data_IF_738277960702
#
_entry.id   IF_738277960702
#
_cell.length_a   1.000
_cell.length_b   1.000
_cell.length_c   1.000
_cell.angle_alpha   90.00
_cell.angle_beta   90.00
_cell.angle_gamma   90.00
#
_symmetry.space_group_name_H-M   'P 1'
#
loop_
_entity.id
_entity.type
_entity.pdbx_description
1 polymer ?
#
# COMPACT_ATOMS: atom_id res chain seq x y z
N UNK A 1 15.53 -2.15 11.80
CA UNK A 1 13.75 -2.25 12.13
C UNK A 1 13.90 -0.46 12.30
N UNK A 2 14.51 0.34 13.07
CA UNK A 2 14.69 1.33 12.61
C UNK A 2 14.66 2.12 11.50
N UNK A 3 15.67 1.81 10.32
CA UNK A 3 15.73 2.26 9.17
C UNK A 3 14.76 1.42 8.02
N UNK A 4 14.05 0.50 8.48
CA UNK A 4 12.73 0.17 7.62
C UNK A 4 11.63 1.38 8.13
N UNK A 5 11.32 1.78 9.73
CA UNK A 5 10.19 2.44 9.76
C UNK A 5 10.85 3.88 9.16
N UNK A 6 11.73 4.51 9.28
CA UNK A 6 11.99 5.70 8.49
C UNK A 6 11.92 5.81 6.94
N UNK A 7 12.30 4.78 6.26
CA UNK A 7 11.78 4.96 5.08
C UNK A 7 10.24 4.66 4.63
N UNK A 8 9.59 3.61 5.41
CA UNK A 8 7.77 3.83 5.33
C UNK A 8 7.54 4.82 5.66
N UNK A 9 7.80 5.96 6.67
CA UNK A 9 7.45 7.01 6.81
C UNK A 9 7.90 8.05 5.71
N UNK A 10 9.03 8.34 5.74
CA UNK A 10 9.26 9.22 4.40
C UNK A 10 8.88 9.06 3.46
N UNK A 11 8.46 7.75 2.73
CA UNK A 11 7.72 7.15 1.91
C UNK A 11 6.49 7.28 2.00
N UNK A 12 6.25 7.27 3.11
CA UNK A 12 4.31 7.25 3.45
C UNK A 12 4.21 9.38 3.08
N UNK A 13 4.87 9.98 3.95
CA UNK A 13 4.97 11.44 3.84
C UNK A 13 5.15 11.82 2.72
N UNK A 14 5.64 11.67 1.62
CA UNK A 14 6.60 12.13 0.35
C UNK A 14 5.27 11.64 -0.76
N UNK A 15 4.52 10.52 -0.26
CA UNK A 15 3.63 10.18 -1.34
C UNK A 15 2.37 11.02 -1.15
N UNK A 16 1.67 11.28 -0.11
CA UNK A 16 0.91 11.49 0.64
C UNK A 16 1.26 13.20 0.01
N UNK A 17 1.62 13.74 0.29
CA UNK A 17 2.16 15.29 -0.29
C UNK A 17 2.17 15.56 -1.52
N UNK A 18 2.45 14.17 -2.48
CA UNK A 18 1.88 14.60 -4.41
C UNK A 18 0.51 13.80 -3.93
N UNK A 19 0.07 13.18 -3.15
CA UNK A 19 -1.48 13.19 -3.96
C UNK A 19 -2.02 14.18 -3.39
N UNK A 20 -1.87 14.67 -2.16
CA UNK A 20 -2.42 16.17 -2.15
C UNK A 20 -2.45 17.26 -2.92
N UNK A 21 -1.09 17.34 -3.57
CA UNK A 21 -0.97 18.25 -4.48
C UNK A 21 -1.63 17.52 -5.59
N UNK A 22 -1.86 16.76 -6.41
CA UNK A 22 -2.67 16.34 -7.01
C UNK A 22 -3.94 16.41 -7.00
N UNK A 23 -4.68 16.12 -5.78
CA UNK A 23 -6.05 16.17 -5.57
C UNK A 23 -6.28 17.72 -5.60
N UNK A 24 -5.69 18.63 -4.79
CA UNK A 24 -5.53 20.04 -4.86
C UNK A 24 -5.45 20.47 -6.57
N UNK A 25 -5.18 20.25 -7.19
CA UNK A 25 -4.57 20.79 -8.63
C UNK A 25 -5.58 20.32 -9.58
N UNK A 26 -5.77 19.18 -9.70
CA UNK A 26 -6.15 18.12 -10.35
C UNK A 26 -7.66 17.68 -10.29
N UNK A 27 -8.17 17.73 -9.38
CA UNK A 27 -8.94 17.11 -8.75
C UNK A 27 -9.28 15.89 -7.99
N UNK A 28 -10.47 14.99 -7.84
CA UNK A 28 -10.32 13.33 -7.48
C UNK A 28 -10.74 12.98 -8.76
N UNK A 29 -9.90 12.88 -9.87
CA UNK A 29 -9.93 12.53 -10.81
C UNK A 29 -8.83 11.35 -10.95
N UNK A 30 -8.16 10.94 -10.24
CA UNK A 30 -7.29 9.79 -10.21
C UNK A 30 -7.69 8.43 -10.65
N UNK A 31 -8.69 7.91 -9.93
CA UNK A 31 -9.46 6.73 -10.61
C UNK A 31 -9.46 6.48 -11.91
N UNK A 32 -9.88 7.59 -12.63
CA UNK A 32 -10.22 8.25 -14.18
C UNK A 32 -8.93 8.02 -14.92
N UNK A 33 -7.64 8.75 -14.58
CA UNK A 33 -6.24 8.78 -15.28
C UNK A 33 -5.53 7.50 -14.94
N UNK A 34 -5.60 6.74 -13.75
CA UNK A 34 -5.44 5.41 -13.73
C UNK A 34 -5.81 4.31 -14.68
N UNK A 35 -7.22 4.64 -15.34
CA UNK A 35 -8.03 3.44 -16.09
C UNK A 35 -7.64 4.13 -17.78
N UNK A 36 -7.46 5.62 -18.22
CA UNK A 36 -7.14 6.38 -19.07
C UNK A 36 -5.96 6.38 -19.83
N UNK A 37 -4.81 5.55 -18.85
CA UNK A 37 -3.51 5.58 -19.01
C UNK A 37 -2.88 4.18 -19.65
N UNK A 38 -4.33 2.92 -19.84
CA UNK A 38 -3.93 1.90 -20.48
C UNK A 38 -4.08 2.05 -21.52
N UNK A 39 -4.44 3.53 -22.13
CA UNK A 39 -4.36 3.40 -23.68
C UNK A 39 -2.75 3.87 -24.13
N UNK A 40 -2.08 4.45 -23.36
CA UNK A 40 -0.68 4.14 -23.85
C UNK A 40 0.23 2.78 -23.25
N UNK A 41 0.72 2.40 -23.97
CA UNK A 41 1.46 1.21 -24.46
C UNK A 41 2.59 1.28 -23.01
N UNK A 42 3.24 2.06 -22.89
CA UNK A 42 4.14 2.01 -22.16
C UNK A 42 3.45 2.27 -20.51
N UNK A 43 2.78 2.95 -20.34
CA UNK A 43 1.93 3.03 -19.07
C UNK A 43 1.22 2.17 -18.69
N UNK A 44 0.01 1.58 -19.61
CA UNK A 44 -0.46 0.62 -19.17
C UNK A 44 0.86 -0.76 -19.07
N UNK A 45 2.12 -1.21 -19.47
CA UNK A 45 2.84 -1.85 -18.65
C UNK A 45 3.44 -1.72 -17.19
N UNK A 46 3.58 -0.40 -17.43
CA UNK A 46 3.67 0.12 -15.61
C UNK A 46 2.51 -0.14 -14.68
N UNK A 47 1.47 0.35 -15.24
CA UNK A 47 -0.10 0.18 -14.33
C UNK A 47 0.34 -1.83 -13.97
N UNK A 48 0.06 -2.10 -15.23
CA UNK A 48 -0.16 -3.66 -15.08
C UNK A 48 1.00 -4.19 -13.95
N UNK A 49 1.90 -4.02 -13.98
CA UNK A 49 3.40 -4.48 -13.02
C UNK A 49 2.69 -4.08 -11.40
N UNK A 50 2.36 -2.60 -11.83
CA UNK A 50 2.10 -2.21 -10.07
C UNK A 50 0.24 -3.24 -9.61
N UNK A 51 -0.20 -3.49 -10.85
CA UNK A 51 -1.35 -4.16 -10.19
C UNK A 51 -1.11 -6.02 -9.84
N UNK A 52 -0.11 -6.18 -10.91
CA UNK A 52 0.16 -7.76 -10.58
C UNK A 52 1.22 -7.76 -8.81
N UNK A 53 1.99 -6.51 -7.96
CA UNK A 53 1.77 -6.59 -7.30
C UNK A 53 1.30 -6.42 -5.96
N UNK A 54 0.45 -5.61 -5.89
CA UNK A 54 -0.26 -4.76 -4.63
C UNK A 54 -1.13 -6.02 -5.06
N UNK A 55 -1.78 -6.54 -5.92
CA UNK A 55 -2.97 -7.87 -5.55
C UNK A 55 -2.24 -8.42 -4.90
N UNK A 56 -1.28 -9.40 -4.67
CA UNK A 56 -0.41 -10.31 -4.00
C UNK A 56 -0.07 -9.78 -2.67
N UNK A 57 -0.27 -8.28 -2.14
CA UNK A 57 0.62 -7.89 -1.09
C UNK A 57 -0.77 -7.07 -0.47
N UNK A 58 -2.05 -7.33 -1.42
CA UNK A 58 -2.94 -7.20 -0.79
C UNK A 58 -3.86 -8.55 0.16
N UNK A 59 -3.80 -9.32 -1.07
CA UNK A 59 -4.19 -11.31 -0.61
C UNK A 59 -3.32 -11.37 0.49
N UNK A 60 -1.67 -11.15 1.17
CA UNK A 60 -1.04 -11.31 2.04
C UNK A 60 -1.38 -10.23 2.99
N UNK A 61 -1.72 -9.18 3.21
CA UNK A 61 -2.56 -8.54 4.46
C UNK A 61 -3.69 -8.99 4.70
N UNK A 62 -4.43 -9.52 3.79
CA UNK A 62 -5.82 -10.08 4.24
C UNK A 62 -5.28 -11.40 4.99
N UNK A 63 -5.01 -12.27 4.40
CA UNK A 63 -4.41 -13.53 5.49
C UNK A 63 -3.73 -13.52 6.84
N UNK A 64 -2.46 -12.09 6.29
CA UNK A 64 -1.54 -12.51 8.39
C UNK A 64 -2.58 -11.58 9.48
N UNK A 65 -3.43 -11.14 9.07
CA UNK A 65 -4.28 -10.33 9.92
C UNK A 65 -5.02 -11.36 11.03
N UNK A 66 -4.64 -11.13 12.24
CA UNK A 66 -5.44 -11.89 12.58
C UNK A 66 -6.99 -11.67 13.31
N UNK A 67 -7.33 -10.87 12.54
CA UNK A 67 -9.04 -10.14 13.09
C UNK A 67 -9.45 -9.96 11.30
N UNK A 68 -10.34 -11.04 10.79
CA UNK A 68 -11.02 -10.99 9.75
C UNK A 68 -11.68 -9.46 8.60
N UNK A 69 -12.08 -8.66 9.63
CA UNK A 69 -12.55 -7.67 9.59
C UNK A 69 -11.74 -6.35 9.14
N UNK A 70 -10.83 -6.64 9.90
CA UNK A 70 -9.50 -6.14 10.24
C UNK A 70 -8.55 -6.17 8.72
N UNK A 71 -8.02 -7.50 8.66
CA UNK A 71 -7.41 -7.92 7.16
C UNK A 71 -8.43 -7.20 6.12
N UNK A 72 -9.56 -7.23 5.67
CA UNK A 72 -10.70 -6.90 4.72
C UNK A 72 -10.03 -5.66 4.73
N UNK A 73 -10.49 -4.92 5.72
CA UNK A 73 -10.58 -3.27 5.30
C UNK A 73 -9.08 -2.66 5.24
N UNK A 74 -7.89 -3.28 5.72
CA UNK A 74 -6.38 -2.88 5.18
C UNK A 74 -6.39 -3.12 3.76
N UNK A 75 -6.42 -4.47 3.47
CA UNK A 75 -6.29 -5.24 2.17
C UNK A 75 -7.14 -4.61 1.48
N UNK A 76 -8.19 -4.36 1.54
CA UNK A 76 -9.39 -3.42 0.65
C UNK A 76 -8.34 -1.73 0.51
N UNK A 77 -7.95 -1.75 1.42
CA UNK A 77 -6.67 0.10 1.68
C UNK A 77 -6.05 -0.52 0.39
N UNK A 78 -5.01 -1.33 1.13
CA UNK A 78 -3.63 -1.48 0.14
C UNK A 78 -3.82 -1.80 -1.34
N UNK A 79 -5.01 -1.94 -1.55
CA UNK A 79 -5.40 -2.31 -3.26
C UNK A 79 -5.54 -0.61 -3.72
N UNK A 80 -5.72 -0.19 -3.06
CA UNK A 80 -5.41 1.19 -3.66
C UNK A 80 -4.19 2.03 -3.45
N UNK A 81 -3.46 1.14 -3.35
CA UNK A 81 -1.77 1.37 -3.58
C UNK A 81 -0.88 1.96 -2.16
N UNK A 82 0.36 2.61 -2.50
CA UNK A 82 1.54 2.86 -1.53
C UNK A 82 0.83 3.71 -0.48
N UNK A 83 0.13 4.81 -0.42
CA UNK A 83 -0.21 5.24 0.25
C UNK A 83 -0.90 4.72 1.86
N UNK A 84 -1.97 3.51 1.10
CA UNK A 84 -2.19 2.47 2.54
C UNK A 84 -1.28 1.25 2.73
N UNK A 85 -0.15 0.84 1.65
CA UNK A 85 0.14 0.05 2.04
C UNK A 85 1.72 0.30 2.92
N UNK A 86 2.27 1.31 2.81
CA UNK A 86 3.53 1.76 3.33
C UNK A 86 3.08 2.11 4.72
N UNK A 87 2.09 3.04 5.05
CA UNK A 87 0.85 3.25 6.62
C UNK A 87 0.54 1.60 6.95
N UNK A 88 -0.35 0.85 6.76
CA UNK A 88 -0.50 -0.37 7.13
C UNK A 88 1.22 -1.27 7.62
N UNK A 89 2.14 -0.90 6.60
CA UNK A 89 3.58 -1.46 7.18
C UNK A 89 4.32 -1.34 8.53
N UNK A 90 4.21 0.26 8.41
CA UNK A 90 4.84 1.03 9.33
C UNK A 90 4.30 0.84 11.01
N UNK A 91 2.63 0.40 11.00
CA UNK A 91 2.02 0.05 12.03
C UNK A 91 2.20 -1.16 11.88
N UNK A 92 2.22 -1.97 11.36
CA UNK A 92 2.41 -3.29 11.18
C UNK A 92 3.86 -3.99 12.05
N UNK A 93 4.93 -2.71 11.53
CA UNK A 93 6.24 -3.08 12.30
C UNK A 93 6.38 -2.85 13.86
N UNK A 94 5.33 -1.95 14.62
CA UNK A 94 5.22 -1.32 15.76
C UNK A 94 4.54 -2.88 16.33
N UNK A 95 3.45 -3.28 16.01
CA UNK A 95 2.55 -4.54 16.46
C UNK A 95 3.55 -5.73 16.41
N UNK A 96 4.70 -5.89 15.38
CA UNK A 96 5.35 -7.08 15.72
C UNK A 96 7.01 -6.64 16.54
N UNK A 97 6.73 -5.65 17.51
CA UNK A 97 7.60 -5.61 18.07
C UNK A 97 8.95 -5.73 17.80
N UNK A 98 9.77 -5.41 16.55
CA UNK A 98 10.90 -5.98 15.60
C UNK A 98 11.17 -7.09 15.25
N UNK A 99 9.82 -7.75 15.56
CA UNK A 99 9.98 -9.01 14.95
C UNK A 99 10.03 -9.54 13.81
N UNK A 100 10.89 -9.66 12.87
CA UNK A 100 10.34 -10.06 11.45
C UNK A 100 9.41 -11.04 11.17
N UNK A 101 9.63 -12.51 11.64
CA UNK A 101 8.56 -13.64 11.66
C UNK A 101 7.07 -12.84 12.37
N UNK A 102 6.90 -11.84 13.31
CA UNK A 102 5.78 -11.47 13.22
C UNK A 102 5.19 -10.80 12.29
N UNK A 103 5.98 -9.85 11.93
CA UNK A 103 6.08 -8.72 10.77
C UNK A 103 5.72 -9.59 9.60
N UNK A 104 6.19 -10.66 9.21
CA UNK A 104 6.02 -11.63 7.85
C UNK A 104 4.62 -12.29 8.02
N UNK A 105 4.50 -13.52 9.44
CA UNK A 105 3.36 -14.21 9.20
C UNK A 105 2.25 -13.63 9.91
N UNK A 106 2.29 -12.72 10.73
CA UNK A 106 0.88 -11.67 11.39
C UNK A 106 0.27 -13.08 12.31
N UNK A 107 -0.77 -13.64 12.31
CA UNK A 107 -1.51 -14.73 13.41
C UNK A 107 -0.42 -15.74 12.65
N UNK A 108 0.37 -16.17 12.07
CA UNK A 108 1.10 -17.48 11.57
C UNK A 108 2.12 -17.25 12.33
N UNK A 109 2.73 -16.81 12.62
CA UNK A 109 3.92 -16.54 13.67
C UNK A 109 4.23 -17.12 14.83
#
# INVERSE_FOLDING_TARGET
MILLRGYLLLGWLLLAGITAWAVSSLGLDGGKVFFDDFAHAWRASFYTDFLLHVVPVTAWVIWREPSRPVGLLCGAGTLLGGLFTLLYLLAATYRAGGDPRKLMLGRHA
#
